data_IF_617665715264
#
_entry.id   IF_617665715264
#
_cell.length_a   1.000
_cell.length_b   1.000
_cell.length_c   1.000
_cell.angle_alpha   90.00
_cell.angle_beta   90.00
_cell.angle_gamma   90.00
#
_symmetry.space_group_name_H-M   'P 1'
#
loop_
_entity.id
_entity.type
_entity.pdbx_description
1 polymer ?
#
# COMPACT_ATOMS: atom_id res chain seq x y z
N UNK A 1 -8.22 20.08 -1.09
CA UNK A 1 -8.07 20.37 -2.15
C UNK A 1 -7.76 18.76 -3.53
N UNK A 2 -7.75 19.45 -4.64
CA UNK A 2 -7.99 18.14 -5.88
C UNK A 2 -6.59 17.61 -5.77
N UNK A 3 -5.51 18.14 -4.76
CA UNK A 3 -4.20 17.40 -4.79
C UNK A 3 -4.23 16.26 -4.11
N UNK A 4 -4.91 16.89 -2.72
CA UNK A 4 -4.87 15.02 -1.57
C UNK A 4 -5.10 13.76 -2.17
N UNK A 5 -6.26 14.13 -3.63
CA UNK A 5 -6.53 12.77 -4.08
C UNK A 5 -6.07 12.42 -5.16
N UNK A 6 -4.86 13.16 -6.07
CA UNK A 6 -4.10 13.38 -6.82
C UNK A 6 -2.82 12.27 -6.46
N UNK A 7 -2.76 12.75 -5.31
CA UNK A 7 -2.04 11.88 -3.87
C UNK A 7 -1.99 10.81 -3.70
N UNK A 8 -2.98 10.62 -3.49
CA UNK A 8 -3.61 9.19 -2.94
C UNK A 8 -3.42 8.37 -3.59
N UNK A 9 -4.15 8.55 -5.03
CA UNK A 9 -4.11 8.19 -6.52
C UNK A 9 -2.32 7.39 -6.71
N UNK A 10 -1.82 8.05 -6.59
CA UNK A 10 -0.33 7.94 -7.19
C UNK A 10 0.24 7.05 -6.37
N UNK A 11 -0.03 7.14 -4.62
CA UNK A 11 0.72 6.62 -3.90
C UNK A 11 -0.05 5.07 -3.35
N UNK A 12 -1.08 5.12 -4.10
CA UNK A 12 -2.04 4.06 -4.35
C UNK A 12 -1.39 2.81 -5.22
N UNK A 13 -1.25 3.48 -6.56
CA UNK A 13 -1.58 3.44 -8.02
C UNK A 13 0.67 2.78 -7.91
N UNK A 14 1.13 3.08 -7.16
CA UNK A 14 2.56 3.00 -6.41
C UNK A 14 2.83 2.07 -5.94
N UNK A 15 1.96 1.77 -4.43
CA UNK A 15 2.24 0.90 -3.97
C UNK A 15 1.66 -0.92 -4.38
N UNK A 16 0.61 -0.57 -5.31
CA UNK A 16 0.00 -1.70 -6.50
C UNK A 16 1.30 -1.91 -7.17
N UNK A 17 1.89 -1.37 -7.56
CA UNK A 17 2.81 -1.86 -8.58
C UNK A 17 4.16 -2.45 -7.97
N UNK A 18 4.24 -1.86 -6.83
CA UNK A 18 5.68 -3.06 -5.93
C UNK A 18 4.90 -4.08 -4.91
N UNK A 19 4.00 -4.07 -5.41
CA UNK A 19 3.17 -5.63 -4.56
C UNK A 19 2.88 -6.72 -5.33
N UNK A 20 2.82 -6.34 -6.77
CA UNK A 20 2.59 -7.17 -8.14
C UNK A 20 4.08 -7.45 -8.14
N UNK A 21 5.77 -6.70 -8.20
CA UNK A 21 6.92 -6.86 -8.29
C UNK A 21 7.44 -7.61 -7.11
N UNK A 22 6.56 -8.42 -5.74
CA UNK A 22 6.85 -8.54 -4.96
C UNK A 22 7.57 -8.47 -3.96
N UNK A 23 7.82 -6.66 -3.81
CA UNK A 23 7.92 -5.20 -2.87
C UNK A 23 7.36 -5.34 -1.54
N UNK A 24 6.66 -6.25 -1.35
CA UNK A 24 5.71 -6.00 -0.50
C UNK A 24 5.99 -4.59 0.99
N UNK A 25 7.42 -4.97 1.31
CA UNK A 25 7.97 -3.95 2.27
C UNK A 25 7.91 -2.55 1.64
N UNK A 26 7.87 -2.47 0.68
CA UNK A 26 7.59 -1.03 0.18
C UNK A 26 6.43 -0.88 -0.60
N UNK A 27 5.41 -1.34 -1.25
CA UNK A 27 4.09 -1.31 -1.18
C UNK A 27 3.65 -1.13 0.25
N UNK A 28 3.68 -1.59 1.15
CA UNK A 28 3.06 -0.90 2.34
C UNK A 28 3.54 0.00 2.84
N UNK A 29 4.83 0.60 2.73
CA UNK A 29 5.09 2.08 2.41
C UNK A 29 4.29 2.99 1.79
N UNK A 30 4.15 2.61 0.71
CA UNK A 30 3.24 3.73 -0.16
C UNK A 30 2.19 4.17 0.06
N UNK A 31 1.13 2.74 0.64
CA UNK A 31 -0.24 2.56 1.00
C UNK A 31 -0.26 3.30 2.35
N UNK A 32 0.84 2.82 3.38
CA UNK A 32 0.74 3.86 4.15
C UNK A 32 0.65 5.63 4.30
N UNK A 33 0.88 5.58 3.15
CA UNK A 33 1.41 7.63 2.91
C UNK A 33 -0.43 7.48 2.48
N UNK A 34 -1.08 6.80 1.74
CA UNK A 34 -2.34 6.75 1.55
C UNK A 34 -3.43 6.97 3.20
N UNK A 35 -3.17 6.03 3.92
CA UNK A 35 -3.39 6.26 5.14
C UNK A 35 -3.30 7.57 6.09
N UNK A 36 -2.31 8.40 5.90
CA UNK A 36 -1.76 9.38 6.50
C UNK A 36 -2.55 10.63 6.14
N UNK A 37 -2.55 11.17 4.63
CA UNK A 37 -3.98 11.76 4.38
C UNK A 37 -4.90 11.11 4.61
N UNK A 38 -5.72 9.91 3.96
CA UNK A 38 -7.07 9.63 4.67
C UNK A 38 -6.98 8.19 5.30
N UNK A 39 -7.29 8.38 6.93
CA UNK A 39 -7.19 7.33 7.63
C UNK A 39 -8.44 6.39 7.76
N UNK A 40 -9.01 6.56 6.91
CA UNK A 40 -10.50 6.14 6.43
C UNK A 40 -10.42 5.43 5.51
N UNK A 41 -9.24 5.09 4.82
CA UNK A 41 -9.35 4.44 3.18
C UNK A 41 -8.93 3.13 3.76
N UNK A 42 -10.23 1.97 3.49
CA UNK A 42 -9.81 1.14 4.02
C UNK A 42 -9.67 0.52 3.05
N UNK A 43 -9.51 -0.18 1.67
CA UNK A 43 -8.90 -0.56 0.79
C UNK A 43 -7.45 -0.17 0.71
N UNK A 44 -6.82 0.52 1.20
CA UNK A 44 -5.32 0.79 1.82
C UNK A 44 -4.72 -0.48 2.90
N UNK A 45 -6.06 -0.34 4.02
CA UNK A 45 -5.95 -1.03 5.08
C UNK A 45 -5.92 -2.88 4.58
N UNK A 46 -6.69 -2.63 3.88
CA UNK A 46 -6.90 -4.39 3.04
C UNK A 46 -5.25 -5.00 2.49
N UNK A 47 -5.17 -3.66 1.87
CA UNK A 47 -3.58 -4.21 0.97
C UNK A 47 -2.48 -4.09 1.28
N UNK A 48 -2.46 -3.42 2.29
CA UNK A 48 -1.16 -3.74 3.48
C UNK A 48 -1.33 -4.39 4.78
N UNK A 49 -2.58 -5.21 4.80
CA UNK A 49 -2.83 -6.29 5.49
C UNK A 49 -2.29 -7.92 4.45
N UNK A 50 -2.70 -7.52 3.60
CA UNK A 50 -1.98 -8.74 2.70
C UNK A 50 -1.01 -8.60 2.06
N UNK A 51 -0.31 -7.72 1.82
CA UNK A 51 0.95 -7.80 1.43
C UNK A 51 1.93 -8.33 2.62
N UNK A 52 1.63 -7.61 4.30
CA UNK A 52 2.08 -8.40 5.31
C UNK A 52 2.09 -9.90 5.28
N UNK A 53 0.53 -10.51 4.84
CA UNK A 53 0.97 -11.67 5.17
C UNK A 53 1.93 -12.48 3.71
N UNK A 54 1.70 -11.56 2.66
CA UNK A 54 2.92 -12.45 1.65
C UNK A 54 4.39 -12.02 2.27
N UNK A 55 4.43 -11.22 2.49
CA UNK A 55 5.60 -11.27 3.33
C UNK A 55 6.37 -12.31 4.37
N UNK A 56 5.47 -12.56 5.01
CA UNK A 56 5.44 -13.54 6.14
C UNK A 56 5.91 -14.94 5.24
N UNK A 57 4.89 -15.17 4.41
CA UNK A 57 4.83 -16.24 3.51
C UNK A 57 6.56 -16.49 2.56
N UNK A 58 6.55 -15.49 1.99
CA UNK A 58 8.03 -15.83 1.96
C UNK A 58 9.66 -15.99 2.48
N UNK A 59 8.56 -15.45 4.00
CA UNK A 59 9.86 -15.70 4.86
C UNK A 59 9.88 -17.39 5.52
N UNK A 60 9.05 -17.82 5.33
CA UNK A 60 8.78 -19.10 5.79
C UNK A 60 9.26 -19.91 4.97
N UNK A 61 9.49 -19.92 3.51
CA UNK A 61 10.19 -21.02 2.54
C UNK A 61 11.51 -20.46 2.32
#
# INVERSE_FOLDING_TARGET
AKDKNILMTEYFNKGTALYMDGRYSEAIKEWKKVLKLDPSHEQSKIVIEKAKQKQREKKKS
#
